data_IF_153780042911
#
_entry.id   IF_153780042911
#
_cell.length_a   1.000
_cell.length_b   1.000
_cell.length_c   1.000
_cell.angle_alpha   90.00
_cell.angle_beta   90.00
_cell.angle_gamma   90.00
#
_symmetry.space_group_name_H-M   'P 1'
#
loop_
_entity.id
_entity.type
_entity.pdbx_description
1 polymer ?
#
# COMPACT_ATOMS: atom_id res chain seq x y z
N UNK A 1 -16.87 -32.96 -48.72
CA UNK A 1 -17.44 -31.49 -48.27
C UNK A 1 -17.26 -31.26 -46.29
N UNK A 2 -16.09 -31.69 -46.03
CA UNK A 2 -15.96 -31.74 -44.25
C UNK A 2 -14.62 -30.76 -44.34
N UNK A 3 -13.58 -30.64 -45.06
CA UNK A 3 -12.54 -30.12 -43.79
C UNK A 3 -12.50 -28.50 -43.83
N UNK A 4 -13.35 -27.87 -44.49
CA UNK A 4 -13.51 -26.38 -44.14
C UNK A 4 -14.52 -26.66 -43.16
N UNK A 5 -15.24 -27.21 -42.94
CA UNK A 5 -16.27 -26.88 -41.35
C UNK A 5 -15.22 -27.64 -40.32
N UNK A 6 -14.14 -28.55 -40.76
CA UNK A 6 -13.19 -29.39 -39.57
C UNK A 6 -12.32 -28.03 -38.95
N UNK A 7 -11.90 -27.11 -39.99
CA UNK A 7 -11.12 -26.11 -39.89
C UNK A 7 -12.02 -25.17 -39.46
N UNK A 8 -12.68 -24.32 -39.31
CA UNK A 8 -13.66 -23.82 -38.79
C UNK A 8 -13.70 -24.21 -36.93
N UNK A 9 -14.08 -24.98 -36.86
CA UNK A 9 -14.40 -25.75 -35.35
C UNK A 9 -12.74 -25.73 -34.66
N UNK A 10 -11.73 -26.10 -35.38
CA UNK A 10 -10.47 -26.24 -34.72
C UNK A 10 -10.04 -24.02 -34.61
N UNK A 11 -10.34 -23.23 -35.79
CA UNK A 11 -10.22 -21.87 -35.50
C UNK A 11 -11.05 -21.48 -34.14
N UNK A 12 -12.38 -22.00 -34.23
CA UNK A 12 -12.95 -21.65 -32.54
C UNK A 12 -12.67 -22.02 -31.50
N UNK A 13 -12.36 -23.33 -31.33
CA UNK A 13 -11.45 -23.76 -30.45
C UNK A 13 -10.33 -22.99 -29.76
N UNK A 14 -9.21 -22.73 -30.66
CA UNK A 14 -8.21 -21.87 -30.46
C UNK A 14 -8.34 -20.65 -29.98
N UNK A 15 -9.39 -20.00 -30.77
CA UNK A 15 -9.77 -18.61 -30.21
C UNK A 15 -10.75 -18.46 -28.65
N UNK A 16 -11.74 -19.68 -28.39
CA UNK A 16 -11.45 -19.80 -26.92
C UNK A 16 -11.03 -19.77 -26.03
N UNK A 17 -9.84 -20.69 -26.25
CA UNK A 17 -9.02 -21.01 -25.29
C UNK A 17 -7.87 -19.80 -25.12
N UNK A 18 -7.55 -19.18 -26.06
CA UNK A 18 -7.31 -17.62 -25.77
C UNK A 18 -7.50 -16.91 -24.90
N UNK A 19 -8.81 -16.78 -24.15
CA UNK A 19 -9.55 -16.15 -23.59
C UNK A 19 -9.33 -15.90 -22.23
N UNK A 20 -8.62 -17.13 -21.67
CA UNK A 20 -8.56 -17.70 -20.36
C UNK A 20 -7.10 -17.27 -19.67
N UNK A 21 -6.33 -15.82 -20.35
CA UNK A 21 -5.77 -15.05 -19.66
C UNK A 21 -6.45 -14.08 -18.70
N UNK A 22 -6.44 -15.52 -17.46
CA UNK A 22 -6.68 -14.12 -16.21
C UNK A 22 -5.25 -13.60 -16.26
N UNK A 23 -5.75 -11.58 -16.54
CA UNK A 23 -4.72 -10.53 -16.30
C UNK A 23 -4.78 -10.68 -14.93
N UNK A 24 -4.33 -11.01 -14.09
CA UNK A 24 -3.79 -10.91 -12.41
C UNK A 24 -3.24 -9.22 -13.06
N UNK A 25 -4.52 -8.21 -12.65
CA UNK A 25 -4.60 -7.30 -12.53
C UNK A 25 -4.01 -6.80 -11.39
N UNK A 26 -2.44 -6.76 -11.75
CA UNK A 26 -2.11 -5.91 -10.72
C UNK A 26 -2.02 -5.02 -10.33
N UNK A 27 -3.69 -4.58 -9.26
CA UNK A 27 -4.45 -3.73 -8.68
C UNK A 27 -2.87 -2.81 -7.79
N UNK A 28 -1.99 -2.99 -7.72
CA UNK A 28 -0.93 -2.17 -6.39
C UNK A 28 0.18 -1.38 -7.27
N UNK A 29 -0.25 -1.65 -8.83
CA UNK A 29 0.42 -0.46 -9.41
C UNK A 29 0.95 0.79 -9.07
N UNK A 30 1.92 0.94 -8.22
CA UNK A 30 1.92 2.20 -7.49
C UNK A 30 1.27 2.57 -6.02
N UNK A 31 0.92 1.74 -5.72
CA UNK A 31 1.08 1.94 -3.75
C UNK A 31 1.94 1.31 -3.13
N UNK A 32 2.38 2.71 -2.37
CA UNK A 32 3.03 1.96 -1.29
C UNK A 32 2.88 0.63 0.14
N UNK A 33 2.95 -0.01 0.01
CA UNK A 33 2.84 -0.80 1.36
C UNK A 33 4.42 -1.17 1.89
N UNK A 34 4.18 -1.43 3.40
CA UNK A 34 4.66 -1.59 4.26
C UNK A 34 5.22 -3.33 4.18
N UNK A 35 6.57 -3.51 4.19
CA UNK A 35 6.52 -5.10 3.95
C UNK A 35 6.78 -5.83 5.59
N UNK A 36 7.63 -4.81 5.86
CA UNK A 36 8.13 -4.61 7.57
C UNK A 36 8.39 -3.90 8.20
N UNK A 37 7.88 -4.10 9.61
CA UNK A 37 8.18 -2.48 10.59
C UNK A 37 9.12 -2.37 10.63
N UNK A 38 9.63 -0.59 11.08
CA UNK A 38 10.80 -0.54 11.38
C UNK A 38 11.18 -1.20 13.17
N UNK A 39 12.53 -1.52 12.95
CA UNK A 39 12.73 -2.17 14.81
C UNK A 39 13.75 -1.25 15.21
N UNK A 40 13.65 0.25 15.12
CA UNK A 40 14.46 0.67 15.54
C UNK A 40 13.69 2.01 16.54
N UNK A 41 14.48 2.74 17.37
CA UNK A 41 13.64 3.94 18.03
C UNK A 41 13.30 4.73 17.02
N UNK A 42 12.11 5.14 17.40
CA UNK A 42 11.16 6.32 17.00
C UNK A 42 11.46 7.86 16.84
N UNK A 43 12.10 8.74 16.69
CA UNK A 43 12.73 9.67 16.71
C UNK A 43 11.55 11.12 16.82
N UNK A 44 11.10 11.24 17.56
CA UNK A 44 9.91 11.98 18.02
C UNK A 44 9.97 13.30 17.36
N UNK A 45 11.16 13.79 18.11
CA UNK A 45 10.97 15.40 17.67
C UNK A 45 11.36 15.71 15.83
N UNK A 46 11.67 14.41 15.24
CA UNK A 46 11.93 15.05 13.84
C UNK A 46 10.84 14.24 13.17
N UNK A 47 9.60 14.24 13.61
CA UNK A 47 8.44 13.51 12.63
C UNK A 47 8.09 14.75 12.18
N UNK A 48 7.56 15.05 11.14
CA UNK A 48 7.02 16.10 10.58
C UNK A 48 5.39 15.58 10.11
N UNK A 49 4.71 14.51 9.82
CA UNK A 49 3.53 13.63 9.47
C UNK A 49 3.76 12.04 9.45
N UNK A 50 2.49 12.02 9.41
CA UNK A 50 2.10 10.28 9.24
C UNK A 50 0.28 9.95 8.81
N UNK A 51 0.70 8.87 8.24
CA UNK A 51 -0.36 8.50 7.47
C UNK A 51 -0.75 7.32 8.28
N UNK A 52 -1.98 6.27 7.17
CA UNK A 52 -1.90 4.87 7.28
C UNK A 52 -1.85 4.80 5.93
N UNK A 53 -1.37 3.07 5.78
CA UNK A 53 -1.38 2.41 4.22
C UNK A 53 -2.56 1.90 3.94
N UNK A 54 -2.67 1.54 2.24
CA UNK A 54 -3.89 1.48 2.13
C UNK A 54 -4.42 0.35 2.65
N UNK A 55 -6.04 0.02 2.91
CA UNK A 55 -6.28 -1.64 3.18
C UNK A 55 -6.22 -2.00 2.56
N UNK A 56 -5.68 -2.08 1.26
CA UNK A 56 -5.59 -3.55 0.31
C UNK A 56 -4.39 -3.95 0.77
N UNK A 57 -3.21 -3.06 1.69
CA UNK A 57 -2.34 -3.67 1.77
C UNK A 57 -2.60 -4.92 2.68
N UNK A 58 -1.32 -5.92 1.93
CA UNK A 58 -1.93 -7.18 2.90
C UNK A 58 -1.26 -6.97 4.74
N UNK A 59 0.05 -5.90 4.98
CA UNK A 59 -0.14 -5.14 6.37
C UNK A 59 -0.49 -4.25 6.35
N UNK A 60 -1.14 -4.21 7.50
CA UNK A 60 -1.29 -2.93 7.93
C UNK A 60 -0.01 -1.45 8.86
N UNK A 61 0.21 -0.60 8.33
CA UNK A 61 0.92 -0.26 9.02
C UNK A 61 0.48 1.22 9.24
N UNK A 62 0.98 1.85 9.99
CA UNK A 62 1.49 3.64 10.18
C UNK A 62 2.88 3.89 9.61
N UNK A 63 2.41 5.02 8.60
CA UNK A 63 4.18 5.59 7.88
C UNK A 63 3.94 6.66 8.66
N UNK A 64 5.52 6.97 9.63
CA UNK A 64 5.55 8.29 10.21
C UNK A 64 6.71 8.63 9.23
N UNK A 65 6.40 9.79 8.64
CA UNK A 65 7.57 10.80 8.14
C UNK A 65 8.63 11.96 8.88
N UNK A 66 9.28 11.90 8.46
CA UNK A 66 10.54 12.58 9.06
C UNK A 66 10.60 14.17 8.40
N UNK A 67 11.36 15.06 9.06
CA UNK A 67 11.31 16.37 8.46
C UNK A 67 12.66 16.25 7.23
N UNK A 68 13.14 14.88 7.23
CA UNK A 68 13.46 14.58 5.71
C UNK A 68 13.17 13.69 4.51
N UNK A 69 11.68 13.85 5.53
CA UNK A 69 11.00 12.82 4.25
C UNK A 69 11.40 11.71 4.27
N UNK A 70 11.79 10.80 5.26
CA UNK A 70 11.94 9.39 5.45
C UNK A 70 10.70 8.68 5.94
N UNK A 71 10.65 7.72 5.31
CA UNK A 71 9.51 6.76 5.82
C UNK A 71 9.93 5.62 6.29
N UNK A 72 9.09 5.71 7.98
CA UNK A 72 9.14 4.57 8.91
C UNK A 72 7.86 4.12 8.80
N UNK A 73 8.05 2.56 8.11
CA UNK A 73 7.09 1.93 8.21
C UNK A 73 6.57 1.19 9.74
N UNK A 74 5.47 1.60 10.33
CA UNK A 74 5.73 1.02 11.82
C UNK A 74 4.31 0.37 12.12
N UNK A 75 4.36 -0.36 13.17
CA UNK A 75 3.21 -1.41 13.68
C UNK A 75 1.89 -0.52 14.27
N UNK A 76 0.90 -0.42 13.72
CA UNK A 76 -0.18 0.52 14.33
C UNK A 76 -0.24 -0.23 16.05
N UNK A 77 -0.05 -1.03 16.55
CA UNK A 77 -0.65 -1.71 17.74
C UNK A 77 0.96 -1.47 18.29
N UNK A 78 2.04 -0.99 18.43
CA UNK A 78 2.97 -0.35 18.96
C UNK A 78 2.23 0.54 20.18
N UNK A 79 2.36 1.03 21.48
CA UNK A 79 2.12 2.47 22.03
C UNK A 79 3.39 3.03 21.68
N UNK A 80 4.21 2.88 21.16
CA UNK A 80 5.22 3.98 21.15
C UNK A 80 5.17 4.83 19.89
N UNK A 81 4.53 3.90 18.51
CA UNK A 81 3.72 4.36 17.45
C UNK A 81 2.54 5.12 17.71
N UNK A 82 1.45 4.76 18.68
CA UNK A 82 0.52 5.68 19.41
C UNK A 82 0.89 7.01 19.71
N UNK A 83 2.02 7.11 20.57
CA UNK A 83 2.50 8.21 21.36
C UNK A 83 3.22 8.79 19.92
N UNK A 84 3.86 8.24 18.80
CA UNK A 84 3.97 9.38 17.98
C UNK A 84 3.05 10.05 17.15
N UNK A 85 1.89 9.17 17.06
CA UNK A 85 0.73 9.97 16.54
C UNK A 85 -0.04 10.78 16.88
N UNK A 86 -0.25 11.01 18.45
CA UNK A 86 -0.66 11.97 19.22
C UNK A 86 -0.08 12.82 19.57
N UNK A 87 1.73 12.81 19.75
CA UNK A 87 2.29 14.06 19.60
C UNK A 87 1.98 14.72 17.90
N UNK A 88 2.07 14.06 16.90
CA UNK A 88 1.85 14.74 15.65
C UNK A 88 0.39 15.30 15.40
N UNK A 89 -0.91 14.78 15.95
CA UNK A 89 -1.69 15.24 16.06
C UNK A 89 -1.87 16.77 16.90
N UNK A 90 -1.03 16.79 18.50
CA UNK A 90 -1.49 17.86 19.16
C UNK A 90 -0.65 18.84 18.02
N UNK A 91 0.57 18.70 17.47
CA UNK A 91 1.40 20.06 16.94
C UNK A 91 0.41 20.68 15.47
N UNK A 92 -0.78 19.64 15.75
CA UNK A 92 -1.76 20.40 14.19
C UNK A 92 -2.27 20.66 14.78
N UNK A 93 -2.77 20.85 15.90
CA UNK A 93 -4.05 21.36 16.42
C UNK A 93 -3.67 22.78 16.60
N UNK A 94 -4.26 23.70 15.86
CA UNK A 94 -4.12 25.18 15.63
C UNK A 94 -3.56 26.11 17.36
N UNK A 95 -4.10 25.13 18.21
CA UNK A 95 -4.28 26.26 19.35
C UNK A 95 -2.89 26.32 19.97
N UNK A 96 -1.93 25.49 19.54
CA UNK A 96 -0.15 25.74 20.24
C UNK A 96 1.03 25.77 18.83
N UNK A 97 0.14 26.10 18.16
CA UNK A 97 1.48 26.83 17.07
C UNK A 97 1.47 28.86 17.02
N UNK A 98 0.73 29.54 18.23
CA UNK A 98 0.53 30.64 18.76
C UNK A 98 1.38 30.31 19.87
N UNK A 99 2.29 30.26 20.70
CA UNK A 99 2.99 30.20 21.85
C UNK A 99 4.46 30.55 21.88
#
# INVERSE_FOLDING_TARGET
MTPLKMLLLVMLLLGASLQVTHAVRGTNVGRECCLEYFKGAIPLKRLKMWYKTSRECPKKAIVLVTVHNKSICSDPKDRKVKKAVRYLKSMRDPGLQES
#
